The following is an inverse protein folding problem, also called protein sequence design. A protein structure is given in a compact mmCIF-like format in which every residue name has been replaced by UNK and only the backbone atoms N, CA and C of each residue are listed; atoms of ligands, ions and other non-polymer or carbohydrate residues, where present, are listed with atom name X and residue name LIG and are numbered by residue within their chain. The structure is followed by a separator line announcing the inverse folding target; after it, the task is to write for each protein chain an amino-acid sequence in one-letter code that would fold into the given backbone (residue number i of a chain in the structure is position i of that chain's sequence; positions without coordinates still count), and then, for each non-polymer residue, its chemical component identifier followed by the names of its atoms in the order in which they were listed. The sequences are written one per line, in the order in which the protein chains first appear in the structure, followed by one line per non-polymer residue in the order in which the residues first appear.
data_IF_643646400481
#
_entry.id   IF_643646400481
#
_cell.length_a   1.000
_cell.length_b   1.000
_cell.length_c   1.000
_cell.angle_alpha   90.00
_cell.angle_beta   90.00
_cell.angle_gamma   90.00
#
_symmetry.space_group_name_H-M   'P 1'
#
loop_
_entity.id
_entity.type
_entity.pdbx_description
1 polymer ?
#
# COMPACT_ATOMS: atom_id res chain seq x y z
N UNK A 1 -7.21 -9.53 -0.37
CA UNK A 1 -7.09 -9.15 0.73
C UNK A 1 -6.10 -7.90 -0.13
N UNK A 2 -5.61 -6.54 0.45
CA UNK A 2 -4.62 -6.19 -0.43
C UNK A 2 -3.67 -5.86 0.75
N UNK A 3 -2.59 -5.93 0.23
CA UNK A 3 -1.37 -5.96 1.62
C UNK A 3 -1.20 -4.86 1.93
N UNK A 4 -0.93 -4.18 3.32
CA UNK A 4 -0.63 -2.93 3.85
C UNK A 4 0.04 -1.84 3.26
N UNK A 5 1.47 -2.60 3.00
CA UNK A 5 2.64 -2.21 2.53
C UNK A 5 2.47 -1.79 1.14
N UNK A 6 1.57 -2.58 0.37
CA UNK A 6 1.25 -1.99 -0.96
C UNK A 6 0.52 -1.05 -0.62
N UNK A 7 -0.44 -0.74 -0.21
CA UNK A 7 -1.00 0.16 0.12
C UNK A 7 -0.24 1.65 0.67
N UNK A 8 0.61 1.49 1.39
CA UNK A 8 1.73 2.34 1.17
C UNK A 8 2.43 3.27 0.11
N UNK A 9 3.05 1.92 -0.01
CA UNK A 9 3.60 2.17 -1.72
C UNK A 9 3.00 3.48 -2.41
N UNK A 10 1.77 3.13 -2.36
CA UNK A 10 0.35 3.53 -4.05
C UNK A 10 0.48 5.08 -2.96
N UNK A 11 0.37 5.24 -1.61
CA UNK A 11 0.12 6.26 -1.14
C UNK A 11 1.24 7.58 -1.40
N UNK A 12 2.25 7.11 -1.29
CA UNK A 12 3.91 7.50 -1.33
C UNK A 12 4.04 8.06 -3.21
N UNK A 13 3.32 7.12 -4.20
CA UNK A 13 3.37 7.54 -5.60
C UNK A 13 2.23 8.34 -6.45
N UNK A 14 1.09 8.44 -5.01
CA UNK A 14 0.00 9.43 -5.33
C UNK A 14 0.72 10.91 -4.81
N UNK A 15 1.57 10.91 -3.78
CA UNK A 15 2.57 12.44 -4.01
C UNK A 15 3.14 12.48 -5.00
N UNK A 16 4.02 12.08 -5.83
CA UNK A 16 4.71 11.74 -6.95
C UNK A 16 5.43 11.04 -7.72
N UNK A 17 5.62 10.79 -8.93
CA UNK A 17 6.48 10.08 -9.26
C UNK A 17 7.84 9.59 -8.96
N UNK A 18 8.00 8.52 -8.60
CA UNK A 18 9.22 8.41 -7.95
C UNK A 18 10.82 7.66 -8.80
N UNK A 19 11.37 7.48 -8.40
CA UNK A 19 12.06 6.42 -9.16
C UNK A 19 12.14 5.35 -7.81
N UNK A 20 12.94 4.28 -8.25
CA UNK A 20 13.05 3.23 -7.41
C UNK A 20 13.84 2.79 -6.12
N UNK A 21 15.04 3.91 -5.76
CA UNK A 21 15.67 4.54 -4.82
C UNK A 21 15.58 5.39 -4.22
N UNK A 22 15.11 6.29 -4.66
CA UNK A 22 13.99 7.32 -3.55
C UNK A 22 12.92 6.88 -2.69
N UNK A 23 12.14 6.07 -4.01
CA UNK A 23 10.87 5.16 -3.50
C UNK A 23 11.27 4.55 -2.20
N UNK A 24 12.11 3.88 -2.03
CA UNK A 24 12.56 3.05 -1.10
C UNK A 24 13.35 3.65 0.31
N UNK A 25 14.03 4.65 -0.09
CA UNK A 25 14.51 5.71 0.98
C UNK A 25 13.46 6.44 1.67
N UNK A 26 12.01 7.20 1.04
CA UNK A 26 10.59 7.58 1.19
C UNK A 26 10.16 6.62 1.96
N UNK A 27 10.10 5.24 1.92
CA UNK A 27 9.16 4.39 2.62
C UNK A 27 10.24 3.83 3.89
N UNK A 28 11.67 3.65 3.62
CA UNK A 28 12.00 3.58 5.04
C UNK A 28 12.39 4.83 5.72
N UNK A 29 12.38 5.94 5.73
CA UNK A 29 12.51 6.77 6.60
C UNK A 29 10.77 7.31 7.14
N UNK A 30 9.39 7.14 6.07
CA UNK A 30 8.32 7.03 6.71
C UNK A 30 7.91 6.02 7.63
N UNK A 31 8.45 4.71 6.91
CA UNK A 31 7.91 3.39 7.63
C UNK A 31 8.50 2.44 8.11
N UNK A 32 9.86 3.04 8.72
CA UNK A 32 10.59 2.34 9.33
C UNK A 32 10.62 0.54 9.83
N UNK A 33 8.97 1.03 10.25
CA UNK A 33 9.00 -0.83 10.76
C UNK A 33 8.30 -1.44 10.02
N UNK A 34 7.71 -1.48 9.54
CA UNK A 34 6.90 -2.02 7.70
C UNK A 34 7.89 -2.49 6.65
N UNK A 35 9.13 -1.54 6.94
CA UNK A 35 10.35 -1.38 5.51
C UNK A 35 11.13 -1.74 6.11
N UNK A 36 11.75 -1.97 7.18
CA UNK A 36 13.30 -2.37 8.23
C UNK A 36 13.70 -3.60 7.20
N UNK A 37 13.30 -4.29 7.34
CA UNK A 37 13.50 -5.63 7.45
C UNK A 37 13.52 -6.04 5.13
N UNK A 38 12.78 -5.17 4.56
CA UNK A 38 12.58 -4.99 3.54
C UNK A 38 14.38 -4.85 2.16
N UNK A 39 14.27 -5.68 1.49
CA UNK A 39 15.69 -4.86 0.70
C UNK A 39 15.02 -4.03 -0.55
N UNK A 40 15.74 -3.23 -1.07
CA UNK A 40 15.65 -2.50 -2.51
C UNK A 40 15.08 -3.64 -3.78
N UNK A 41 15.85 -4.89 -3.91
CA UNK A 41 15.76 -6.00 -4.49
C UNK A 41 14.25 -6.64 -4.08
N UNK A 42 13.75 -6.92 -2.81
CA UNK A 42 12.47 -7.60 -3.04
C UNK A 42 11.16 -6.50 -2.83
N UNK A 43 11.68 -5.09 -2.70
CA UNK A 43 10.65 -3.66 -3.27
C UNK A 43 10.64 -4.04 -4.72
N UNK A 44 11.49 -4.01 -5.03
CA UNK A 44 11.66 -4.24 -6.74
C UNK A 44 10.73 -5.62 -7.44
N UNK A 45 11.42 -6.94 -6.88
CA UNK A 45 10.58 -7.89 -7.30
C UNK A 45 9.53 -8.37 -7.11
N UNK A 46 9.12 -8.08 -5.77
CA UNK A 46 7.62 -8.48 -5.10
C UNK A 46 6.73 -7.27 -4.96
N UNK A 47 6.85 -6.54 -4.44
CA UNK A 47 6.17 -5.08 -4.41
C UNK A 47 6.06 -4.57 -5.92
N UNK A 48 6.90 -4.22 -6.18
CA UNK A 48 6.42 -2.87 -7.70
C UNK A 48 5.92 -4.36 -8.93
N UNK A 49 6.58 -5.36 -8.99
CA UNK A 49 6.01 -6.53 -9.74
C UNK A 49 4.70 -6.52 -9.71
N UNK A 50 4.01 -6.80 -8.14
CA UNK A 50 3.17 -7.15 -8.29
C UNK A 50 1.67 -5.70 -8.64
N UNK A 51 2.50 -5.14 -7.86
CA UNK A 51 1.26 -3.11 -8.33
C UNK A 51 1.65 -3.80 -9.56
N UNK A 52 2.49 -3.56 -10.80
CA UNK A 52 2.33 -3.41 -12.20
C UNK A 52 1.40 -4.37 -12.70
N UNK A 53 1.46 -5.63 -12.04
CA UNK A 53 0.68 -6.93 -12.42
C UNK A 53 -0.49 -6.55 -12.40
N UNK A 54 -1.00 -5.95 -11.19
CA UNK A 54 -2.44 -5.50 -10.71
C UNK A 54 -2.94 -4.33 -11.73
N UNK A 55 -1.86 -3.41 -12.50
CA UNK A 55 -2.26 -2.36 -13.02
C UNK A 55 -2.15 -1.16 -12.41
N UNK A 56 -1.76 -1.48 -11.04
CA UNK A 56 -2.54 -0.34 -9.89
C UNK A 56 -0.87 1.04 -10.41
N UNK A 57 0.47 0.72 -11.24
CA UNK A 57 1.60 1.32 -10.91
C UNK A 57 1.89 1.17 -12.36
N UNK A 58 2.81 2.22 -13.03
CA UNK A 58 3.06 2.46 -14.54
C UNK A 58 4.37 2.89 -14.56
N UNK A 59 5.24 2.78 -15.05
CA UNK A 59 6.47 3.53 -15.69
C UNK A 59 5.97 4.44 -16.35
N UNK A 60 6.72 5.52 -15.92
CA UNK A 60 7.37 6.44 -16.60
C UNK A 60 8.44 7.11 -16.99
N UNK A 61 8.78 7.51 -18.28
CA UNK A 61 10.03 7.93 -18.65
C UNK A 61 9.96 9.41 -18.27
N UNK A 62 10.91 10.07 -17.55
CA UNK A 62 11.24 11.62 -17.38
C UNK A 62 12.45 11.44 -18.08
N UNK A 63 12.22 12.76 -19.07
CA UNK A 63 13.54 13.60 -19.70
C UNK A 63 13.94 14.87 -19.21
N UNK A 64 13.06 15.22 -18.26
CA UNK A 64 13.42 16.55 -17.97
C UNK A 64 14.90 16.63 -16.90
N UNK A 65 15.76 18.05 -17.50
CA UNK A 65 17.42 17.28 -17.04
C UNK A 65 17.22 17.98 -15.71
N UNK A 66 16.50 18.30 -14.99
CA UNK A 66 16.92 19.00 -13.90
C UNK A 66 16.91 17.37 -13.04
N UNK A 67 15.58 16.88 -13.18
CA UNK A 67 15.26 15.75 -12.52
C UNK A 67 16.38 14.51 -12.78
N UNK A 68 17.15 14.33 -13.78
CA UNK A 68 17.96 13.47 -14.38
C UNK A 68 19.13 13.85 -13.89
N UNK A 69 19.34 15.36 -13.57
CA UNK A 69 20.86 15.68 -12.49
C UNK A 69 20.59 15.09 -11.02
N UNK A 70 19.39 15.57 -10.96
CA UNK A 70 19.36 15.48 -9.32
C UNK A 70 19.37 13.68 -8.96
N UNK A 71 18.14 13.09 -9.95
CA UNK A 71 19.08 11.62 -9.57
C UNK A 71 20.60 11.41 -9.98
N UNK A 72 21.59 11.42 -10.58
CA UNK A 72 22.71 11.40 -10.73
C UNK A 72 23.35 11.77 -10.16
N UNK A 73 23.42 13.22 -9.44
CA UNK A 73 23.79 13.28 -7.82
C UNK A 73 23.73 12.60 -7.09
N UNK A 74 22.72 12.05 -6.50
CA UNK A 74 22.22 10.99 -5.84
C UNK A 74 22.90 9.69 -5.93
N UNK A 75 23.30 9.38 -7.02
CA UNK A 75 23.67 7.90 -7.58
C UNK A 75 25.23 7.78 -7.48
N UNK A 76 25.97 9.29 -7.74
CA UNK A 76 27.29 9.01 -7.99
C UNK A 76 27.97 9.26 -6.36
N UNK A 77 26.97 8.88 -5.40
CA UNK A 77 27.69 8.64 -3.79
C UNK A 77 27.87 7.01 -3.83
N UNK A 78 26.88 6.41 -4.48
CA UNK A 78 26.93 4.69 -4.81
C UNK A 78 27.67 4.39 -5.83
N UNK A 79 29.37 4.62 -5.78
CA UNK A 79 29.21 3.76 -7.04
C UNK A 79 29.29 2.86 -8.25
N UNK A 80 28.33 3.15 -9.23
CA UNK A 80 28.96 2.32 -10.61
C UNK A 80 29.04 2.97 -11.75
N UNK A 81 29.28 3.14 -12.78
CA UNK A 81 29.92 3.70 -14.18
C UNK A 81 28.35 4.12 -14.92
N UNK A 82 27.82 5.09 -14.36
CA UNK A 82 26.86 5.57 -15.44
C UNK A 82 26.80 6.21 -16.29
N UNK A 83 26.73 5.49 -17.56
CA UNK A 83 27.01 5.75 -19.20
C UNK A 83 25.40 6.99 -19.02
N UNK A 84 25.96 8.39 -19.90
CA UNK A 84 25.02 9.30 -20.12
C UNK A 84 23.87 8.77 -21.11
N UNK A 85 22.94 8.37 -19.64
CA UNK A 85 21.87 8.01 -19.86
C UNK A 85 20.82 9.63 -19.48
N UNK A 86 19.83 10.34 -20.39
CA UNK A 86 19.51 11.49 -20.83
C UNK A 86 18.07 11.18 -19.90
N UNK A 87 18.01 9.42 -19.45
CA UNK A 87 16.38 9.62 -19.29
C UNK A 87 16.41 8.87 -17.90
N UNK A 88 15.58 9.39 -16.84
CA UNK A 88 14.99 8.81 -15.53
C UNK A 88 14.04 7.41 -15.97
N UNK A 89 13.88 6.37 -15.27
CA UNK A 89 12.62 5.84 -15.48
C UNK A 89 11.67 5.88 -13.99
N UNK A 90 10.81 6.57 -13.53
CA UNK A 90 10.08 6.50 -12.39
C UNK A 90 8.51 5.89 -12.56
N UNK A 91 8.48 5.76 -11.23
CA UNK A 91 7.27 4.65 -11.21
C UNK A 91 5.67 5.85 -10.68
N UNK A 92 4.82 5.74 -11.45
CA UNK A 92 3.75 6.61 -11.34
C UNK A 92 2.21 5.56 -10.78
N UNK A 93 1.65 6.03 -10.02
CA UNK A 93 0.45 5.65 -9.42
C UNK A 93 -0.72 5.90 -10.89
N UNK A 94 -1.68 4.62 -11.04
CA UNK A 94 -2.67 4.48 -11.88
C UNK A 94 -3.51 6.13 -11.91
N UNK A 95 -3.95 7.18 -12.74
CA UNK A 95 -4.80 7.72 -12.51
C UNK A 95 -6.41 7.84 -11.97
N UNK A 96 -6.78 6.23 -11.86
CA UNK A 96 -8.06 5.61 -11.42
C UNK A 96 -7.79 5.39 -9.69
N UNK A 97 -6.67 5.13 -9.27
CA UNK A 97 -5.85 5.32 -7.67
C UNK A 97 -5.41 6.49 -7.26
N UNK A 98 -4.90 7.17 -8.31
CA UNK A 98 -4.33 8.58 -7.82
C UNK A 98 -5.52 9.45 -6.79
N UNK A 99 -6.85 9.83 -7.46
CA UNK A 99 -7.49 10.68 -6.51
C UNK A 99 -7.84 10.02 -4.88
N UNK A 100 -7.95 8.78 -4.96
CA UNK A 100 -8.14 8.00 -4.08
C UNK A 100 -7.31 7.55 -2.47
N UNK A 101 -6.16 7.88 -3.33
CA UNK A 101 -5.04 7.79 -2.56
C UNK A 101 -4.21 9.17 -2.18
N UNK A 102 -4.61 10.49 -2.78
CA UNK A 102 -4.21 11.47 -2.63
C UNK A 102 -4.97 11.82 -1.29
N UNK A 103 -6.19 11.55 -1.00
CA UNK A 103 -7.39 12.18 -0.15
C UNK A 103 -7.37 11.16 1.01
N UNK A 104 -6.75 9.49 1.26
CA UNK A 104 -6.68 8.88 2.31
C UNK A 104 -5.34 9.78 2.90
N UNK A 105 -5.67 9.68 4.38
CA UNK A 105 -4.75 9.86 5.28
C UNK A 105 -3.54 8.59 5.52
N UNK A 106 -2.43 9.20 6.15
CA UNK A 106 -1.34 7.83 6.57
C UNK A 106 -2.37 6.92 7.67
N UNK A 107 -2.70 7.27 8.56
CA UNK A 107 -3.42 6.69 9.46
C UNK A 107 -4.77 6.09 8.88
N UNK A 108 -4.94 6.28 8.51
CA UNK A 108 -6.07 5.43 7.74
C UNK A 108 -5.74 4.19 7.34
N UNK A 109 -4.58 4.21 6.06
CA UNK A 109 -4.07 3.11 5.66
C UNK A 109 -3.53 2.23 6.46
N UNK A 110 -2.55 2.81 7.39
CA UNK A 110 -2.12 1.17 8.72
C UNK A 110 -3.17 1.16 9.49
N UNK A 111 -4.68 1.66 9.45
CA UNK A 111 -5.95 1.03 10.12
C UNK A 111 -7.06 0.71 9.56
N UNK A 112 -6.96 0.43 8.32
CA UNK A 112 -8.36 -0.25 7.23
C UNK A 112 -8.31 -1.44 6.72
N UNK A 113 -6.65 -1.90 7.43
CA UNK A 113 -6.40 -3.22 6.25
C UNK A 113 -6.55 -3.86 7.39
N UNK A 114 -7.95 -5.01 7.88
CA UNK A 114 -8.00 -6.39 8.02
C UNK A 114 -8.41 -6.63 9.77
N UNK A 115 -7.28 -5.93 10.47
CA UNK A 115 -7.93 -6.90 11.94
C UNK A 115 -8.90 -6.32 12.40
N UNK A 116 -9.50 -4.82 12.21
CA UNK A 116 -10.80 -4.93 13.03
C UNK A 116 -12.01 -5.10 12.59
N UNK A 117 -12.46 -4.82 11.28
CA UNK A 117 -13.41 -5.56 10.34
C UNK A 117 -12.94 -6.50 10.69
N UNK A 118 -12.38 -7.55 10.65
CA UNK A 118 -12.58 -8.82 10.99
C UNK A 118 -12.86 -9.91 12.35
N UNK A 119 -12.48 -8.33 13.04
CA UNK A 119 -12.52 -8.94 14.51
C UNK A 119 -14.09 -8.30 14.95
N UNK A 120 -14.34 -7.63 14.49
CA UNK A 120 -16.00 -7.07 14.34
C UNK A 120 -16.59 -8.52 14.25
N UNK A 121 -16.41 -8.63 12.71
CA UNK A 121 -17.05 -9.78 12.44
C UNK A 121 -17.30 -11.26 13.03
N UNK A 122 -15.99 -11.26 13.23
CA UNK A 122 -15.65 -12.45 14.27
C UNK A 122 -16.02 -12.44 15.84
N UNK A 123 -16.30 -11.16 16.32
CA UNK A 123 -17.03 -10.84 17.61
C UNK A 123 -18.58 -11.22 17.69
N UNK A 124 -18.94 -10.64 16.18
CA UNK A 124 -20.35 -10.46 15.78
C UNK A 124 -20.83 -12.19 15.54
N UNK A 125 -20.54 -13.08 14.81
CA UNK A 125 -20.15 -14.24 14.88
C UNK A 125 -20.56 -15.81 15.92
N UNK A 126 -18.98 -14.65 16.73
CA UNK A 126 -19.10 -15.37 18.25
C UNK A 126 -20.65 -15.18 19.34
N UNK A 127 -21.10 -14.09 19.04
CA UNK A 127 -22.20 -13.60 19.90
C UNK A 127 -23.36 -14.90 19.29
N UNK A 128 -23.16 -15.43 17.99
CA UNK A 128 -24.42 -16.12 17.25
C UNK A 128 -24.01 -17.89 17.51
N UNK A 129 -22.41 -18.05 17.75
CA UNK A 129 -22.12 -19.17 18.35
C UNK A 129 -22.53 -19.69 19.82
N UNK A 130 -22.14 -18.23 20.73
CA UNK A 130 -22.99 -18.08 22.32
C UNK A 130 -24.26 -18.47 22.00
N UNK A 131 -25.27 -18.08 21.36
CA UNK A 131 -26.58 -18.86 21.30
C UNK A 131 -26.92 -20.35 21.19
N UNK A 132 -26.33 -21.35 20.16
CA UNK A 132 -25.96 -22.17 19.78
C UNK A 132 -25.54 -22.98 21.12
N UNK A 133 -24.51 -22.74 21.76
CA UNK A 133 -23.68 -23.04 22.52
C UNK A 133 -24.82 -23.08 24.11
N UNK A 134 -26.07 -22.22 23.99
CA UNK A 134 -26.67 -22.01 25.49
C UNK A 134 -26.01 -21.19 26.41
N UNK A 135 -24.97 -20.04 25.55
CA UNK A 135 -24.55 -19.40 26.68
C UNK A 135 -25.06 -17.86 26.88
N UNK A 136 -25.95 -17.91 25.94
CA UNK A 136 -27.19 -16.56 25.56
C UNK A 136 -28.61 -17.41 25.23
N UNK A 137 -29.46 -16.47 25.54
CA UNK A 137 -30.67 -17.27 25.71
C UNK A 137 -31.62 -15.74 24.21
N UNK A 138 -30.54 -15.51 23.75
CA UNK A 138 -31.07 -14.50 22.70
C UNK A 138 -30.56 -15.07 21.20
N UNK A 139 -31.45 -15.25 20.07
CA UNK A 139 -30.84 -15.53 19.10
C UNK A 139 -30.27 -14.19 18.47
N UNK A 140 -28.69 -14.28 17.90
CA UNK A 140 -28.51 -12.95 17.57
C UNK A 140 -28.06 -13.44 15.82
N UNK A 141 -28.46 -12.43 14.91
CA UNK A 141 -28.11 -12.62 13.46
C UNK A 141 -26.92 -11.82 12.91
N UNK A 142 -25.58 -12.59 13.38
CA UNK A 142 -24.23 -11.36 12.80
C UNK A 142 -24.91 -10.60 11.28
N UNK A 143 -25.11 -10.87 10.85
CA UNK A 143 -25.35 -10.56 9.03
C UNK A 143 -26.30 -9.22 9.30
N UNK A 144 -27.37 -9.47 9.36
CA UNK A 144 -28.41 -8.71 9.68
C UNK A 144 -27.84 -7.17 10.62
N UNK A 145 -26.82 -7.65 11.84
CA UNK A 145 -26.21 -6.88 12.52
C UNK A 145 -24.52 -5.72 12.22
N UNK A 146 -24.37 -6.71 11.03
CA UNK A 146 -23.07 -5.79 9.99
C UNK A 146 -23.55 -4.93 9.34
N UNK A 147 -24.55 -5.67 8.56
CA UNK A 147 -25.87 -4.89 7.89
C UNK A 147 -26.26 -3.30 8.64
N UNK A 148 -26.40 -3.33 9.38
CA UNK A 148 -27.08 -1.68 9.95
C UNK A 148 -25.72 -1.63 10.36
N UNK A 149 -24.84 -2.01 10.20
CA UNK A 149 -23.47 -1.00 10.79
C UNK A 149 -23.22 -0.55 9.41
N UNK A 150 -23.62 -1.08 8.01
CA UNK A 150 -22.87 -0.36 6.93
C UNK A 150 -21.86 -1.09 6.27
N UNK A 151 -21.46 -2.50 6.90
CA UNK A 151 -20.20 -3.30 7.25
C UNK A 151 -20.52 -4.01 6.11
N UNK A 152 -19.59 -4.55 4.69
CA UNK A 152 -20.17 -5.14 3.78
C UNK A 152 -19.50 -6.79 4.56
N UNK A 153 -21.09 -7.63 4.03
CA UNK A 153 -20.83 -9.10 4.86
C UNK A 153 -20.63 -9.91 3.49
N UNK A 154 -20.48 -9.73 2.45
CA UNK A 154 -19.80 -10.74 1.39
C UNK A 154 -18.31 -10.56 1.47
N UNK A 155 -17.40 -11.49 1.89
CA UNK A 155 -16.31 -11.91 1.67
C UNK A 155 -16.06 -12.39 0.19
#
# INVERSE_FOLDING_TARGET
MENPRSSLIKKILSEGPLPVHELYEALQQKFPQQFGSVTTSQLKRVYLTSLKNLKHIKPRRCIDPEIVARYKSSILNNSCNVKKQDTVWRWTLSDKLLQKYKDLSYEELTTTTAPMILKDIDMEKQKSIDFWKGRTTTPHDWKASLEKMGKKTHI
#
